data_IF_650800380450
#
_entry.id   IF_650800380450
#
_cell.length_a   1.000
_cell.length_b   1.000
_cell.length_c   1.000
_cell.angle_alpha   90.00
_cell.angle_beta   90.00
_cell.angle_gamma   90.00
#
_symmetry.space_group_name_H-M   'P 1'
#
loop_
_entity.id
_entity.type
_entity.pdbx_description
1 polymer ?
#
# COMPACT_ATOMS: atom_id res chain seq x y z
N UNK A 1 -12.56 9.14 -2.62
CA UNK A 1 -11.96 8.06 -1.99
C UNK A 1 -12.48 8.01 -0.68
N UNK A 2 -12.74 6.79 -0.12
CA UNK A 2 -12.96 6.70 0.97
C UNK A 2 -11.72 5.41 1.27
N UNK A 3 -11.10 6.28 2.63
CA UNK A 3 -10.21 5.42 3.51
C UNK A 3 -10.25 4.74 4.35
N UNK A 4 -9.37 3.42 4.61
CA UNK A 4 -9.90 2.34 5.97
C UNK A 4 -9.39 3.40 7.17
N UNK A 5 -9.82 3.52 8.17
CA UNK A 5 -9.52 3.95 9.69
C UNK A 5 -8.67 3.45 10.17
N UNK A 6 -7.73 4.23 11.05
CA UNK A 6 -6.94 3.20 12.09
C UNK A 6 -6.45 2.37 11.84
N UNK A 7 -5.60 1.70 10.50
CA UNK A 7 -5.24 1.01 9.71
C UNK A 7 -3.40 1.38 10.00
N UNK A 8 -3.07 0.05 10.58
CA UNK A 8 -1.38 0.35 10.76
C UNK A 8 -0.49 0.33 9.16
N UNK A 9 1.04 0.47 9.59
CA UNK A 9 1.68 0.17 8.31
C UNK A 9 1.67 -1.06 8.26
N UNK A 10 1.98 -2.13 9.08
CA UNK A 10 1.77 -3.72 8.56
C UNK A 10 0.30 -4.04 8.02
N UNK A 11 -0.33 -3.22 8.59
CA UNK A 11 -2.18 -3.83 7.91
C UNK A 11 -1.67 -3.60 6.25
N UNK A 12 -1.60 -2.78 6.04
CA UNK A 12 -1.21 -1.75 4.84
C UNK A 12 -0.09 -2.61 4.03
N UNK A 13 0.97 -2.88 4.65
CA UNK A 13 1.67 -3.69 3.93
C UNK A 13 1.58 -5.37 3.36
N UNK A 14 0.48 -6.39 4.24
CA UNK A 14 0.17 -7.11 4.27
C UNK A 14 -0.82 -6.98 2.87
N UNK A 15 -1.47 -6.19 3.04
CA UNK A 15 -2.66 -5.92 2.09
C UNK A 15 -2.03 -5.92 0.29
N UNK A 16 -0.98 -5.25 0.79
CA UNK A 16 -0.31 -4.80 -0.77
C UNK A 16 0.66 -6.05 -0.97
N UNK A 17 0.77 -6.83 -0.21
CA UNK A 17 1.34 -7.96 -0.50
C UNK A 17 0.55 -9.03 -1.33
N UNK A 18 -0.68 -8.99 -1.29
CA UNK A 18 -1.58 -10.09 -1.95
C UNK A 18 -1.65 -9.31 -3.36
N UNK A 19 -1.15 -8.00 -3.79
CA UNK A 19 -0.94 -7.56 -5.09
C UNK A 19 0.69 -7.55 -5.61
N UNK A 20 1.29 -8.08 -4.72
CA UNK A 20 2.61 -8.67 -5.65
C UNK A 20 3.62 -7.52 -4.61
N UNK A 21 3.36 -7.31 -3.90
CA UNK A 21 4.72 -5.86 -3.28
C UNK A 21 5.16 -6.87 -1.91
N UNK A 22 6.51 -6.69 -1.95
CA UNK A 22 7.40 -7.81 -1.24
C UNK A 22 8.19 -6.61 -0.38
N UNK A 23 8.04 -6.75 1.00
CA UNK A 23 9.20 -6.52 2.12
C UNK A 23 10.77 -6.77 1.59
N UNK A 24 10.95 -5.71 1.23
CA UNK A 24 12.82 -6.15 0.68
C UNK A 24 13.50 -5.56 1.98
N UNK A 25 13.25 -4.73 2.68
CA UNK A 25 14.06 -3.81 3.89
C UNK A 25 13.23 -3.51 4.97
N UNK A 26 13.11 -3.83 6.54
CA UNK A 26 12.90 -3.05 7.19
C UNK A 26 13.94 -2.35 8.33
N UNK A 27 14.04 -1.64 8.51
CA UNK A 27 14.58 -0.70 9.81
C UNK A 27 14.04 0.21 10.69
N UNK A 28 13.62 -0.27 11.90
CA UNK A 28 13.23 0.67 12.95
C UNK A 28 12.09 0.36 12.44
N UNK A 29 11.23 1.68 12.17
CA UNK A 29 9.90 1.98 11.93
C UNK A 29 9.67 2.27 10.76
N UNK A 30 10.36 1.86 9.71
CA UNK A 30 10.03 1.85 7.91
C UNK A 30 10.02 0.57 7.21
N UNK A 31 9.53 0.43 6.60
CA UNK A 31 9.53 -0.77 5.88
C UNK A 31 9.52 -0.89 4.29
N UNK A 32 10.18 -1.08 3.62
CA UNK A 32 10.44 -0.90 2.47
C UNK A 32 9.76 -2.28 1.53
N UNK A 33 8.82 -1.69 0.45
CA UNK A 33 8.25 -3.13 0.29
C UNK A 33 8.30 -2.24 -1.59
N UNK A 34 8.39 -3.57 -2.34
CA UNK A 34 8.94 -3.99 -4.16
C UNK A 34 7.96 -4.37 -4.93
N UNK A 35 7.78 -3.65 -5.79
CA UNK A 35 6.54 -4.21 -7.03
C UNK A 35 7.45 -4.02 -7.96
N UNK A 36 7.69 -5.71 -8.74
CA UNK A 36 8.08 -5.81 -10.39
C UNK A 36 7.15 -6.24 -11.22
N UNK A 37 6.61 -5.15 -12.07
CA UNK A 37 5.43 -5.31 -13.05
C UNK A 37 6.16 -5.24 -14.31
N UNK A 38 5.27 -4.56 -15.42
CA UNK A 38 5.77 -4.94 -16.66
C UNK A 38 6.12 -3.41 -16.94
N UNK A 39 5.40 -2.42 -16.37
CA UNK A 39 6.50 -1.23 -16.53
C UNK A 39 7.32 -1.00 -15.36
N UNK A 40 8.05 -1.89 -14.71
CA UNK A 40 9.23 -1.75 -14.07
C UNK A 40 8.95 -1.66 -12.87
N UNK A 41 10.11 -1.42 -11.84
CA UNK A 41 9.71 -1.63 -10.22
C UNK A 41 9.58 -0.88 -9.63
N UNK A 42 8.55 -0.50 -8.50
CA UNK A 42 7.96 0.39 -7.76
C UNK A 42 8.37 0.22 -6.35
N UNK A 43 8.70 1.14 -6.07
CA UNK A 43 9.55 0.86 -4.29
C UNK A 43 8.62 1.81 -3.86
N UNK A 44 8.32 1.73 -2.12
CA UNK A 44 7.91 2.73 -1.24
C UNK A 44 8.00 2.39 -0.14
N UNK A 45 8.12 3.31 0.97
CA UNK A 45 8.03 2.94 2.42
C UNK A 45 7.14 3.26 2.97
N UNK A 46 6.63 2.19 3.68
CA UNK A 46 5.56 2.59 4.58
C UNK A 46 6.00 2.03 6.49
N UNK A 47 5.88 3.83 6.77
CA UNK A 47 5.87 3.89 8.46
C UNK A 47 5.20 3.06 9.38
N UNK A 48 6.16 2.14 10.24
CA UNK A 48 5.36 1.48 10.56
C UNK A 48 4.84 1.35 12.31
N UNK A 49 3.66 2.50 11.80
CA UNK A 49 2.93 3.13 13.09
C UNK A 49 1.83 2.48 13.00
N UNK A 50 1.21 2.35 14.31
CA UNK A 50 0.31 1.12 14.87
C UNK A 50 -0.99 2.08 14.26
N UNK A 51 -0.82 3.00 13.56
CA UNK A 51 -2.01 3.97 12.94
C UNK A 51 -1.68 5.06 12.29
N UNK A 52 -2.04 4.92 10.75
CA UNK A 52 -1.05 5.34 9.73
C UNK A 52 -1.61 7.00 9.82
N UNK A 53 -1.18 8.00 9.32
CA UNK A 53 -2.07 9.15 9.23
C UNK A 53 -2.67 8.97 7.74
N UNK A 54 -3.96 9.85 7.50
CA UNK A 54 -4.51 10.24 6.46
C UNK A 54 -4.04 10.01 5.12
N UNK A 55 -3.27 11.39 5.29
CA UNK A 55 -2.39 11.95 4.36
C UNK A 55 -1.26 10.89 3.79
N UNK A 56 -0.95 9.92 4.77
CA UNK A 56 0.19 9.24 4.66
C UNK A 56 -0.69 7.89 3.63
N UNK A 57 -1.46 7.60 4.43
CA UNK A 57 -1.91 6.20 3.57
C UNK A 57 -2.68 6.67 2.28
N UNK A 58 -3.20 8.46 1.78
CA UNK A 58 -3.87 8.50 0.72
C UNK A 58 -2.59 8.63 -0.39
N UNK A 59 -1.34 9.40 0.02
CA UNK A 59 -0.26 9.04 -0.63
C UNK A 59 0.00 8.01 -1.64
N UNK A 60 0.10 6.58 -0.39
CA UNK A 60 0.55 5.75 -0.68
C UNK A 60 -0.51 4.83 -1.54
N UNK A 61 -1.64 4.60 -1.74
CA UNK A 61 -2.96 4.62 -2.02
C UNK A 61 -2.68 5.28 -3.54
N UNK A 62 -2.38 6.55 -4.18
CA UNK A 62 -2.08 6.96 -5.01
C UNK A 62 -1.32 6.69 -5.87
N UNK A 63 0.13 6.87 -5.29
CA UNK A 63 1.16 6.27 -5.75
C UNK A 63 1.20 4.66 -6.01
N UNK A 64 0.39 3.69 -5.30
CA UNK A 64 0.34 2.16 -5.74
C UNK A 64 -0.52 2.12 -7.78
N UNK A 65 -1.71 2.84 -7.18
CA UNK A 65 -2.98 3.14 -8.00
C UNK A 65 -2.04 3.63 -9.50
N UNK A 66 -1.34 4.01 -9.39
CA UNK A 66 -0.67 4.82 -10.89
C UNK A 66 -0.25 4.18 -11.17
N UNK A 67 1.20 3.40 -10.05
CA UNK A 67 1.72 2.31 -10.88
C UNK A 67 1.23 0.82 -11.52
N UNK A 68 0.16 0.47 -10.81
CA UNK A 68 -0.54 -0.36 -11.24
C UNK A 68 -1.53 -0.23 -12.40
N UNK A 69 -1.69 1.28 -12.94
CA UNK A 69 -2.48 1.41 -13.94
C UNK A 69 -4.32 1.76 -13.14
N UNK A 70 -4.43 1.63 -12.46
CA UNK A 70 -5.80 1.76 -12.00
C UNK A 70 -6.45 2.46 -11.25
N UNK A 71 -7.43 2.86 -10.72
CA UNK A 71 -8.37 4.10 -10.03
C UNK A 71 -7.89 3.84 -8.72
N UNK A 72 -8.04 5.17 -8.09
CA UNK A 72 -7.97 4.80 -6.41
C UNK A 72 -8.85 3.77 -6.04
N UNK A 73 -10.01 4.09 -6.74
CA UNK A 73 -11.48 3.12 -6.48
C UNK A 73 -11.52 1.55 -6.26
N UNK A 74 -10.49 1.48 -7.38
CA UNK A 74 -10.08 0.04 -7.59
C UNK A 74 -9.37 -0.60 -6.74
N UNK A 75 -8.21 0.39 -6.80
CA UNK A 75 -7.75 -0.30 -5.88
C UNK A 75 -8.01 -0.79 -3.80
N UNK A 76 -8.82 0.19 -4.00
CA UNK A 76 -9.27 0.25 -2.72
C UNK A 76 -9.81 -1.27 -2.85
N UNK A 77 -10.42 -1.40 -3.66
CA UNK A 77 -11.67 -2.62 -3.81
C UNK A 77 -10.77 -3.84 -3.82
N UNK A 78 -9.25 -4.02 -4.27
CA UNK A 78 -8.21 -4.76 -4.15
C UNK A 78 -7.98 -5.06 -3.48
N UNK A 79 -7.51 -4.11 -2.21
CA UNK A 79 -7.07 -4.29 -1.17
C UNK A 79 -7.78 -4.55 -0.06
N UNK A 80 -9.06 -4.06 0.15
CA UNK A 80 -10.17 -4.12 1.32
C UNK A 80 -11.31 -4.21 0.67
N UNK A 81 -11.68 -4.34 -0.77
CA UNK A 81 -13.32 -5.19 -1.34
C UNK A 81 -13.66 -6.38 0.22
N UNK A 82 -14.71 -6.06 -0.11
CA UNK A 82 -15.22 -7.12 0.99
C UNK A 82 -15.46 -8.55 0.52
N UNK A 83 -14.61 -9.08 -0.87
CA UNK A 83 -13.88 -10.01 -1.28
C UNK A 83 -15.35 -11.31 -1.12
N UNK A 84 -16.27 -10.70 -0.91
CA UNK A 84 -16.87 -11.59 -1.06
C UNK A 84 -17.78 -12.01 -1.96
#
# INVERSE_FOLDING_TARGET
MKLPRDISGEELAKALGRLGYKITRQTGSHMRLSHHGKEGAHHLTIPAHKELKVGTLSRIIKDVAHHLSVTTEELLQRLWGDGD
#
